data_IF_902060854526
#
_entry.id   IF_902060854526
#
_cell.length_a   1.000
_cell.length_b   1.000
_cell.length_c   1.000
_cell.angle_alpha   90.00
_cell.angle_beta   90.00
_cell.angle_gamma   90.00
#
_symmetry.space_group_name_H-M   'P 1'
#
loop_
_entity.id
_entity.type
_entity.pdbx_description
1 polymer ?
#
# COMPACT_ATOMS: atom_id res chain seq x y z
N UNK A 1 -2.33 -1.42 11.59
CA UNK A 1 -1.91 -0.60 12.84
C UNK A 1 -1.01 -0.88 13.80
N UNK A 2 -0.71 -1.74 14.30
CA UNK A 2 0.92 -1.58 15.38
C UNK A 2 1.81 -0.85 14.74
N UNK A 3 1.60 -0.86 13.20
CA UNK A 3 3.11 -0.05 12.75
C UNK A 3 2.69 1.58 12.21
N UNK A 4 1.21 1.59 12.18
CA UNK A 4 0.89 3.32 11.99
C UNK A 4 1.31 3.71 13.15
N UNK A 5 0.79 3.10 14.29
CA UNK A 5 1.32 3.89 15.84
C UNK A 5 2.30 4.02 16.39
N UNK A 6 3.27 3.19 15.70
CA UNK A 6 4.58 3.61 16.02
C UNK A 6 5.72 4.50 15.12
N UNK A 7 5.06 5.00 14.20
CA UNK A 7 5.51 5.69 12.87
C UNK A 7 4.94 6.90 13.13
N UNK A 8 3.45 7.03 13.64
CA UNK A 8 2.64 8.20 14.37
C UNK A 8 3.68 8.90 16.04
N UNK A 9 4.08 8.00 16.24
CA UNK A 9 5.08 8.21 17.50
C UNK A 9 6.33 8.90 16.88
N UNK A 10 6.88 7.57 16.55
CA UNK A 10 8.44 8.28 15.78
C UNK A 10 8.20 9.55 15.00
N UNK A 11 7.16 9.83 13.87
CA UNK A 11 7.08 11.70 13.01
C UNK A 11 6.86 12.32 14.47
N UNK A 12 5.90 12.35 15.40
CA UNK A 12 6.04 13.44 16.32
C UNK A 12 7.41 13.67 17.30
N UNK A 13 8.05 12.45 17.80
CA UNK A 13 9.07 12.59 18.24
C UNK A 13 10.39 13.61 17.40
N UNK A 14 10.22 13.39 16.41
CA UNK A 14 11.22 13.47 15.37
C UNK A 14 11.13 15.17 14.97
N UNK A 15 9.98 14.83 14.62
CA UNK A 15 9.47 16.48 14.47
C UNK A 15 9.69 17.79 15.37
N UNK A 16 9.62 17.27 16.69
CA UNK A 16 9.48 18.19 17.73
C UNK A 16 11.49 18.62 18.10
N UNK A 17 11.79 17.33 17.75
CA UNK A 17 13.19 17.15 18.11
C UNK A 17 14.24 17.81 17.22
N UNK A 18 13.27 18.11 15.96
CA UNK A 18 14.05 18.75 14.40
C UNK A 18 13.67 20.20 14.31
N UNK A 19 12.44 20.22 14.59
CA UNK A 19 11.98 21.90 14.24
C UNK A 19 11.68 22.44 15.58
N UNK A 20 11.57 21.88 16.63
CA UNK A 20 11.22 22.94 17.90
C UNK A 20 10.15 21.93 18.90
N UNK A 21 10.18 21.92 20.09
CA UNK A 21 9.03 21.88 21.36
C UNK A 21 7.73 22.21 20.57
N UNK A 22 7.25 21.09 20.99
CA UNK A 22 5.49 21.82 20.33
C UNK A 22 4.91 21.54 18.88
N UNK A 23 6.11 21.89 17.88
CA UNK A 23 5.37 21.68 17.01
C UNK A 23 4.94 20.77 16.38
N UNK A 24 4.76 19.73 16.87
CA UNK A 24 3.71 18.13 16.80
C UNK A 24 3.51 17.88 17.84
N UNK A 25 1.72 17.45 17.70
CA UNK A 25 1.60 17.17 18.86
C UNK A 25 0.57 15.69 18.18
N UNK A 26 0.78 14.63 19.34
CA UNK A 26 -0.05 13.14 18.96
C UNK A 26 -1.27 12.86 19.27
N UNK A 27 -2.27 12.57 18.32
CA UNK A 27 -3.60 12.60 18.91
C UNK A 27 -4.16 11.20 18.84
N UNK A 28 -5.59 10.99 18.99
CA UNK A 28 -5.66 9.58 18.42
C UNK A 28 -6.86 10.09 16.88
N UNK A 29 -6.83 9.50 15.96
CA UNK A 29 -7.97 9.04 14.93
C UNK A 29 -8.67 7.48 15.37
N UNK A 30 -10.03 7.58 15.17
CA UNK A 30 -10.96 6.38 15.32
C UNK A 30 -10.51 6.04 16.72
N UNK A 31 -10.05 6.28 17.96
CA UNK A 31 -9.79 6.13 18.76
C UNK A 31 -8.01 5.79 19.15
N UNK A 32 -7.45 5.16 18.43
CA UNK A 32 -5.97 4.97 17.82
C UNK A 32 -4.76 6.64 17.91
N UNK A 33 -3.77 5.81 18.35
CA UNK A 33 -2.81 7.35 18.38
C UNK A 33 -1.61 7.37 16.62
N UNK A 34 -2.59 7.76 15.78
CA UNK A 34 -2.57 7.81 14.70
C UNK A 34 -2.47 9.13 13.76
N UNK A 35 -2.91 9.87 14.24
CA UNK A 35 -3.05 11.48 13.97
C UNK A 35 -2.06 12.05 15.01
N UNK A 36 -0.94 13.03 13.84
CA UNK A 36 -0.21 14.05 13.95
C UNK A 36 -0.84 15.22 13.63
N UNK A 37 -0.89 16.42 14.49
CA UNK A 37 -1.01 17.44 14.25
C UNK A 37 0.45 18.69 14.64
N UNK A 38 0.35 18.93 13.37
CA UNK A 38 1.35 20.53 13.27
C UNK A 38 0.88 21.39 13.74
N UNK A 39 1.58 21.90 14.31
CA UNK A 39 1.15 23.70 14.86
C UNK A 39 2.22 24.41 14.07
N UNK A 40 2.25 25.69 13.72
CA UNK A 40 2.71 26.36 13.56
C UNK A 40 1.72 28.36 12.85
N UNK A 41 2.51 29.45 13.20
CA UNK A 41 1.52 30.58 13.48
C UNK A 41 0.99 30.67 11.58
N UNK A 42 1.78 30.84 11.07
CA UNK A 42 1.55 30.71 9.52
C UNK A 42 0.14 29.27 8.71
N UNK A 43 0.07 28.54 9.90
CA UNK A 43 -0.61 27.12 9.44
C UNK A 43 -2.50 28.41 9.12
N UNK A 44 -2.90 27.42 8.08
CA UNK A 44 -4.58 28.17 7.93
C UNK A 44 -5.27 27.82 8.90
N UNK A 45 -6.18 28.66 9.59
CA UNK A 45 -7.59 28.29 10.13
C UNK A 45 -7.25 28.87 12.05
N UNK A 46 -8.48 29.00 13.07
CA UNK A 46 -8.09 29.67 14.02
C UNK A 46 -7.29 29.21 15.37
N UNK A 47 -6.93 27.69 14.65
CA UNK A 47 -6.06 26.80 15.44
C UNK A 47 -5.19 26.85 15.22
N UNK A 48 -4.42 27.83 14.21
CA UNK A 48 -2.79 27.57 13.08
C UNK A 48 -2.39 26.20 13.19
N UNK A 49 -3.47 25.46 13.26
CA UNK A 49 -3.05 23.73 13.14
C UNK A 49 -3.30 22.58 11.83
N UNK A 50 -2.32 21.63 11.31
CA UNK A 50 -2.49 20.45 10.38
C UNK A 50 -2.41 19.41 10.34
N UNK A 51 -3.76 18.85 10.67
CA UNK A 51 -4.32 17.30 11.50
C UNK A 51 -3.93 16.55 10.59
N UNK A 52 -3.24 15.66 10.80
CA UNK A 52 -2.21 14.31 9.08
C UNK A 52 -2.25 13.25 10.44
N UNK A 53 -3.25 12.14 9.83
CA UNK A 53 -3.42 11.00 10.15
C UNK A 53 -2.43 9.70 8.92
N UNK A 54 -1.68 8.74 9.96
CA UNK A 54 -1.21 7.93 9.22
C UNK A 54 -1.85 6.43 8.88
N UNK A 55 -1.95 6.60 7.59
CA UNK A 55 -3.10 5.17 7.07
C UNK A 55 -2.18 4.13 6.43
N UNK A 56 -2.95 3.50 5.68
CA UNK A 56 -1.53 2.21 5.22
C UNK A 56 -0.91 2.50 4.34
N UNK A 57 -0.87 3.66 3.19
CA UNK A 57 -0.10 4.16 2.61
C UNK A 57 0.77 5.08 2.49
N UNK A 58 0.60 5.72 4.13
CA UNK A 58 1.69 6.28 5.00
C UNK A 58 2.63 5.14 5.66
N UNK A 59 2.15 4.38 6.24
CA UNK A 59 2.99 3.09 6.70
C UNK A 59 3.48 2.40 5.99
N UNK A 60 3.59 3.08 4.10
CA UNK A 60 4.34 2.00 3.67
C UNK A 60 3.90 0.70 3.47
N UNK A 61 3.02 -0.10 4.07
CA UNK A 61 2.08 -1.37 3.83
C UNK A 61 2.65 -1.99 2.38
N UNK A 62 2.29 -1.27 1.38
CA UNK A 62 2.41 -1.23 0.41
C UNK A 62 3.49 -1.90 -0.49
N UNK A 63 4.56 -0.88 -0.02
CA UNK A 63 5.99 -0.64 -0.31
C UNK A 63 6.41 -2.30 0.14
N UNK A 64 6.14 -2.34 1.86
CA UNK A 64 6.81 -3.60 2.52
C UNK A 64 6.25 -4.69 1.50
N UNK A 65 4.67 -4.85 1.18
CA UNK A 65 4.24 -5.72 0.41
C UNK A 65 5.12 -5.94 -0.77
N UNK A 66 4.96 -5.30 -1.84
CA UNK A 66 5.78 -5.11 -3.13
C UNK A 66 7.02 -6.06 -2.95
N UNK A 67 8.01 -5.24 -2.60
CA UNK A 67 9.16 -5.45 -1.81
C UNK A 67 9.32 -7.24 -1.67
N UNK A 68 8.55 -7.12 -0.68
CA UNK A 68 8.89 -9.11 0.09
C UNK A 68 8.68 -10.11 -1.09
N UNK A 69 7.74 -9.58 -2.03
CA UNK A 69 7.07 -10.25 -2.83
C UNK A 69 7.87 -10.64 -4.46
N UNK A 70 8.31 -9.57 -4.68
CA UNK A 70 9.57 -9.81 -5.40
C UNK A 70 10.80 -10.63 -4.74
N UNK A 71 11.28 -10.34 -3.69
CA UNK A 71 11.94 -11.32 -3.01
C UNK A 71 11.83 -12.62 -2.96
N UNK A 72 10.52 -13.32 -2.10
CA UNK A 72 9.63 -14.44 -2.49
C UNK A 72 10.15 -15.14 -3.83
N UNK A 73 9.66 -14.26 -4.75
CA UNK A 73 9.31 -15.07 -6.09
C UNK A 73 10.62 -15.20 -6.91
N UNK A 74 11.59 -14.37 -6.23
CA UNK A 74 12.94 -15.09 -7.01
C UNK A 74 13.13 -16.61 -7.02
N UNK A 75 13.84 -17.09 -7.67
CA UNK A 75 14.36 -18.17 -7.92
C UNK A 75 15.42 -18.63 -7.49
N UNK A 76 15.94 -19.92 -6.69
CA UNK A 76 17.35 -20.39 -6.64
C UNK A 76 17.50 -19.56 -5.63
N UNK A 77 17.09 -19.25 -4.48
CA UNK A 77 17.66 -18.41 -3.20
C UNK A 77 17.19 -19.26 -1.88
N UNK A 78 18.07 -19.53 -1.55
CA UNK A 78 17.33 -19.97 0.11
C UNK A 78 16.41 -19.39 0.67
N UNK A 79 15.53 -19.95 1.70
CA UNK A 79 14.16 -18.94 2.27
C UNK A 79 14.97 -18.64 3.56
N UNK A 80 15.79 -18.72 3.88
CA UNK A 80 16.78 -17.80 5.12
C UNK A 80 17.49 -16.46 4.66
N UNK A 81 17.84 -16.66 3.34
CA UNK A 81 18.59 -15.59 3.12
C UNK A 81 17.00 -14.76 2.64
N UNK A 82 16.17 -14.97 2.16
CA UNK A 82 14.88 -14.60 1.52
C UNK A 82 14.55 -13.66 3.02
N UNK A 83 13.99 -14.37 3.70
CA UNK A 83 13.31 -13.73 4.49
C UNK A 83 14.36 -12.42 5.58
N UNK A 84 15.66 -12.88 5.58
CA UNK A 84 16.77 -11.86 6.38
C UNK A 84 16.75 -10.69 5.46
N UNK A 85 16.49 -10.71 3.87
CA UNK A 85 16.52 -9.89 3.18
C UNK A 85 15.26 -9.09 2.89
N UNK A 86 13.83 -9.77 3.13
CA UNK A 86 12.66 -9.27 3.76
C UNK A 86 12.77 -8.24 4.82
N UNK A 87 13.41 -8.44 5.79
CA UNK A 87 13.65 -8.18 6.70
C UNK A 87 14.14 -6.56 6.95
N UNK A 88 15.08 -6.44 6.31
CA UNK A 88 16.44 -5.81 6.12
C UNK A 88 15.55 -4.10 5.11
N UNK A 89 15.08 -5.09 3.61
CA UNK A 89 14.58 -4.17 2.62
C UNK A 89 13.09 -3.53 3.98
N UNK A 90 12.47 -4.22 3.80
CA UNK A 90 11.20 -3.66 5.14
C UNK A 90 11.43 -2.73 6.30
N UNK A 91 12.59 -2.88 6.50
CA UNK A 91 13.32 -1.82 7.46
C UNK A 91 13.87 -0.64 6.56
N UNK A 92 14.40 -0.51 5.73
CA UNK A 92 14.97 0.50 5.14
C UNK A 92 13.69 1.25 4.40
N UNK A 93 12.33 0.47 4.03
CA UNK A 93 11.51 1.09 3.87
C UNK A 93 10.67 2.05 4.99
N UNK A 94 10.26 1.80 5.63
CA UNK A 94 9.97 2.10 7.20
C UNK A 94 10.80 3.36 7.56
N UNK A 95 12.22 3.22 7.70
CA UNK A 95 12.49 4.49 7.51
C UNK A 95 12.41 5.67 6.38
N UNK A 96 12.36 5.40 5.61
CA UNK A 96 12.27 6.33 4.16
C UNK A 96 10.86 6.69 4.17
N UNK A 97 10.10 6.05 4.71
CA UNK A 97 8.35 6.43 4.97
C UNK A 97 8.26 7.68 5.97
N UNK A 98 9.42 7.07 7.28
CA UNK A 98 9.39 8.52 8.34
C UNK A 98 10.37 9.49 8.04
N UNK A 99 11.15 9.48 6.98
CA UNK A 99 11.66 10.70 6.60
C UNK A 99 10.73 11.69 5.83
N UNK A 100 9.84 10.31 4.94
CA UNK A 100 8.78 11.33 4.34
C UNK A 100 7.83 12.12 5.20
N UNK A 101 7.50 11.54 6.27
CA UNK A 101 6.14 12.37 7.09
C UNK A 101 7.67 13.71 7.68
N UNK A 102 8.70 13.29 8.38
CA UNK A 102 9.25 14.30 8.75
C UNK A 102 9.43 15.53 7.44
N UNK A 103 9.28 15.46 6.49
CA UNK A 103 9.76 16.42 5.09
C UNK A 103 8.42 16.77 5.39
N UNK A 104 7.50 16.82 5.71
CA UNK A 104 6.16 17.55 5.57
C UNK A 104 5.70 18.47 6.59
N UNK A 105 6.61 19.26 7.55
CA UNK A 105 6.66 19.96 8.73
C UNK A 105 7.47 21.66 7.93
N UNK A 106 8.32 21.18 7.55
CA UNK A 106 8.92 22.47 6.71
C UNK A 106 8.48 22.98 5.25
N UNK A 107 7.89 21.73 4.56
CA UNK A 107 7.39 21.89 3.09
C UNK A 107 6.39 22.79 3.55
N UNK A 108 5.56 22.45 4.59
CA UNK A 108 4.18 23.45 5.13
C UNK A 108 4.27 24.90 5.33
N UNK A 109 5.50 24.74 6.32
CA UNK A 109 5.82 26.09 7.05
C UNK A 109 6.34 26.83 5.98
N UNK A 110 7.44 26.55 4.98
CA UNK A 110 7.79 27.65 3.81
C UNK A 110 6.80 28.02 3.03
N UNK A 111 5.63 26.98 2.64
CA UNK A 111 4.40 27.58 1.64
C UNK A 111 3.53 28.04 2.36
N UNK A 112 2.92 28.17 3.57
CA UNK A 112 2.25 29.18 4.74
C UNK A 112 2.62 30.21 5.02
N UNK A 113 3.78 30.43 5.03
CA UNK A 113 4.81 31.52 5.28
C UNK A 113 4.41 32.53 4.04
N UNK A 114 4.54 31.95 2.72
CA UNK A 114 3.91 33.48 1.41
C UNK A 114 2.91 33.33 1.41
N UNK A 115 2.08 32.42 1.88
CA UNK A 115 0.61 32.62 1.57
C UNK A 115 -0.16 32.53 3.24
N UNK A 116 -0.39 33.23 4.38
CA UNK A 116 -1.09 32.82 5.22
C UNK A 116 -2.49 32.91 5.49
N UNK A 117 -2.93 31.65 6.01
CA UNK A 117 -4.18 31.75 5.98
C UNK A 117 -5.28 31.66 5.33
N UNK A 118 -4.49 30.95 3.66
CA UNK A 118 -5.04 30.30 2.73
C UNK A 118 -4.56 28.82 3.10
N UNK A 119 -6.00 27.87 2.85
CA UNK A 119 -5.86 26.41 2.78
C UNK A 119 -5.06 25.80 1.45
N UNK A 120 -4.88 26.92 0.59
CA UNK A 120 -3.62 26.47 -0.68
C UNK A 120 -2.95 26.09 -0.05
N UNK A 121 -2.26 26.83 0.79
CA UNK A 121 -0.47 26.98 1.57
C UNK A 121 -0.08 25.67 1.60
N UNK A 122 -0.82 24.49 1.60
CA UNK A 122 -0.60 23.41 1.78
C UNK A 122 -0.72 21.94 0.67
N UNK A 123 -0.98 22.98 -0.15
CA UNK A 123 -0.60 22.22 -1.77
C UNK A 123 0.48 21.64 -2.14
N UNK A 124 1.34 22.60 -2.04
CA UNK A 124 3.20 21.70 -2.40
C UNK A 124 2.97 20.88 -0.77
N UNK A 125 2.81 20.36 0.02
CA UNK A 125 2.63 18.86 0.82
C UNK A 125 2.19 18.19 0.10
N UNK A 126 0.70 18.27 -0.16
CA UNK A 126 0.21 17.32 -1.20
C UNK A 126 0.85 16.78 -2.17
N UNK A 127 1.46 17.90 -3.10
CA UNK A 127 2.26 17.79 -4.41
C UNK A 127 3.52 16.79 -3.84
N UNK A 128 4.12 16.96 -2.94
CA UNK A 128 5.29 16.10 -2.74
C UNK A 128 5.03 14.90 -2.12
N UNK A 129 3.75 14.61 -1.68
CA UNK A 129 3.42 13.39 -0.77
C UNK A 129 3.20 12.74 -2.35
N UNK A 130 2.33 12.99 -2.54
CA UNK A 130 1.76 12.47 -4.53
C UNK A 130 3.05 12.08 -5.66
N UNK A 131 3.55 13.47 -5.56
CA UNK A 131 5.01 13.01 -6.27
C UNK A 131 5.55 11.24 -5.66
N UNK A 132 6.24 11.37 -4.19
CA UNK A 132 6.68 10.24 -3.39
C UNK A 132 6.26 8.94 -3.94
N UNK A 133 4.56 9.17 -4.04
CA UNK A 133 3.84 7.73 -3.64
C UNK A 133 4.10 6.95 -4.70
N UNK A 134 3.63 8.22 -6.25
CA UNK A 134 3.45 7.68 -7.67
C UNK A 134 4.92 7.32 -8.06
N UNK A 135 5.54 7.88 -7.99
CA UNK A 135 7.12 7.92 -8.49
C UNK A 135 8.16 7.17 -8.30
N UNK A 136 8.31 8.08 -6.69
CA UNK A 136 9.64 8.20 -5.68
C UNK A 136 9.57 6.82 -5.38
N UNK A 137 8.92 5.74 -4.69
CA UNK A 137 8.72 4.67 -4.00
C UNK A 137 9.12 4.02 -4.98
N UNK A 138 8.13 3.64 -5.73
CA UNK A 138 8.47 2.45 -7.15
C UNK A 138 9.56 2.65 -7.66
N UNK A 139 9.85 3.40 -7.75
CA UNK A 139 11.70 3.68 -8.15
C UNK A 139 13.06 3.12 -7.56
N UNK A 140 12.65 3.69 -6.63
CA UNK A 140 13.58 3.29 -5.04
C UNK A 140 13.78 1.41 -5.10
N UNK A 141 12.44 1.32 -4.64
CA UNK A 141 11.64 -0.20 -4.18
C UNK A 141 12.77 -0.87 -5.93
N UNK A 142 12.55 -0.63 -7.07
CA UNK A 142 13.00 -1.42 -7.80
C UNK A 142 14.66 -1.43 -8.09
N UNK A 143 14.80 -0.45 -7.55
CA UNK A 143 16.75 -0.29 -7.88
C UNK A 143 16.78 -1.06 -6.77
N UNK A 144 16.51 -0.77 -5.71
CA UNK A 144 16.94 -1.15 -4.32
C UNK A 144 16.96 -3.13 -4.51
N UNK A 145 15.92 -3.62 -4.97
CA UNK A 145 15.38 -4.99 -5.74
C UNK A 145 16.79 -5.37 -6.33
N UNK A 146 16.83 -4.56 -7.47
CA UNK A 146 17.92 -4.73 -8.49
C UNK A 146 19.22 -4.98 -8.33
N UNK A 147 19.83 -3.79 -7.38
CA UNK A 147 20.95 -4.00 -6.75
C UNK A 147 21.03 -5.41 -5.37
N UNK A 148 19.80 -5.47 -5.36
CA UNK A 148 19.93 -7.13 -4.04
C UNK A 148 20.26 -8.28 -5.05
N UNK A 149 18.95 -8.43 -5.95
CA UNK A 149 19.14 -9.66 -7.39
C UNK A 149 20.11 -9.65 -7.58
N UNK A 150 21.06 -9.05 -8.32
CA UNK A 150 22.79 -8.28 -8.91
C UNK A 150 23.76 -9.38 -8.12
N UNK A 151 23.20 -8.45 -6.30
CA UNK A 151 24.32 -9.11 -5.35
C UNK A 151 24.69 -10.69 -4.93
N UNK A 152 22.83 -11.04 -4.94
CA UNK A 152 22.63 -12.83 -4.83
C UNK A 152 23.24 -13.42 -5.94
N UNK A 153 23.45 -12.74 -6.95
CA UNK A 153 23.96 -14.08 -8.55
C UNK A 153 22.53 -14.39 -8.81
N UNK A 154 21.52 -13.58 -8.72
CA UNK A 154 19.93 -13.77 -8.96
C UNK A 154 20.06 -14.02 -10.92
N UNK A 155 20.81 -13.48 -11.18
CA UNK A 155 20.52 -14.32 -12.87
C UNK A 155 21.30 -15.41 -13.68
N UNK A 156 22.48 -15.69 -12.86
CA UNK A 156 22.98 -17.46 -12.80
C UNK A 156 22.02 -17.88 -12.21
N UNK A 157 21.59 -17.82 -11.22
CA UNK A 157 20.58 -18.86 -10.67
C UNK A 157 18.93 -19.29 -11.03
N UNK A 158 18.83 -17.88 -11.59
CA UNK A 158 17.28 -17.66 -12.12
C UNK A 158 17.78 -18.69 -13.55
N UNK A 159 18.82 -18.31 -14.66
CA UNK A 159 18.94 -18.92 -15.47
C UNK A 159 19.47 -20.84 -15.23
N UNK A 160 20.18 -21.31 -14.02
CA UNK A 160 20.37 -22.43 -14.16
C UNK A 160 18.85 -23.30 -12.94
N UNK A 161 17.57 -22.48 -12.81
CA UNK A 161 16.58 -22.99 -12.04
C UNK A 161 15.98 -23.22 -13.35
N UNK A 162 15.60 -22.54 -14.63
CA UNK A 162 14.59 -22.60 -15.73
C UNK A 162 15.34 -23.63 -16.40
N UNK A 163 16.84 -24.10 -16.58
CA UNK A 163 17.23 -25.31 -16.37
C UNK A 163 16.94 -26.45 -16.13
N UNK A 164 16.81 -26.52 -14.40
CA UNK A 164 16.31 -27.08 -13.56
C UNK A 164 14.65 -27.21 -13.33
N UNK A 165 14.04 -27.70 -14.49
CA UNK A 165 12.79 -28.42 -14.99
C UNK A 165 11.61 -28.69 -13.57
N UNK A 166 11.11 -27.38 -13.02
CA UNK A 166 10.36 -27.23 -12.02
C UNK A 166 8.79 -27.37 -13.14
N UNK A 167 8.39 -28.76 -13.29
CA UNK A 167 6.86 -28.47 -14.23
C UNK A 167 5.91 -28.81 -13.27
N UNK A 168 5.64 -27.57 -13.03
CA UNK A 168 4.38 -26.66 -12.63
C UNK A 168 3.89 -25.98 -14.42
N UNK A 169 2.60 -26.79 -14.61
CA UNK A 169 2.18 -25.85 -15.94
C UNK A 169 0.83 -25.64 -14.68
N UNK A 170 0.34 -24.13 -14.98
CA UNK A 170 -0.50 -23.24 -14.65
C UNK A 170 -1.34 -23.11 -15.78
N UNK A 171 -2.67 -23.93 -15.88
CA UNK A 171 -3.38 -24.00 -16.97
C UNK A 171 -5.35 -23.57 -16.52
N UNK A 172 -6.00 -23.12 -17.39
CA UNK A 172 -7.17 -22.75 -16.55
C UNK A 172 -7.74 -24.00 -16.50
N UNK A 173 -9.00 -23.80 -15.42
CA UNK A 173 -10.04 -25.39 -15.09
C UNK A 173 -10.60 -25.36 -16.33
N UNK A 174 -10.35 -26.73 -17.46
CA UNK A 174 -11.40 -26.93 -18.33
C UNK A 174 -12.50 -27.70 -17.74
N UNK A 175 -12.48 -28.30 -16.66
CA UNK A 175 -13.38 -29.68 -16.01
C UNK A 175 -13.94 -28.87 -14.92
N UNK A 176 -15.16 -28.31 -14.91
CA UNK A 176 -15.75 -28.04 -13.84
C UNK A 176 -16.80 -28.75 -12.76
N UNK A 177 -16.43 -29.01 -11.70
CA UNK A 177 -17.50 -29.90 -10.93
C UNK A 177 -18.72 -28.90 -10.07
N UNK A 178 -19.79 -29.25 -9.91
CA UNK A 178 -21.05 -28.72 -9.11
C UNK A 178 -20.60 -27.91 -7.91
N UNK A 179 -19.42 -28.02 -7.17
CA UNK A 179 -18.52 -27.40 -5.81
C UNK A 179 -17.93 -25.97 -6.73
N UNK A 180 -17.52 -26.06 -7.51
CA UNK A 180 -16.71 -24.57 -8.47
C UNK A 180 -17.56 -23.55 -8.77
N UNK A 181 -19.21 -24.29 -9.49
CA UNK A 181 -20.21 -23.19 -9.47
C UNK A 181 -20.58 -22.64 -8.37
N UNK A 182 -20.35 -23.70 -7.40
CA UNK A 182 -21.31 -23.23 -6.01
C UNK A 182 -20.47 -22.28 -5.62
N UNK A 183 -19.13 -22.08 -5.41
CA UNK A 183 -17.65 -21.44 -5.39
C UNK A 183 -17.86 -19.76 -5.86
N UNK A 184 -18.27 -19.80 -7.14
CA UNK A 184 -18.31 -18.93 -8.18
C UNK A 184 -19.41 -18.06 -7.92
N UNK A 185 -20.56 -18.90 -7.60
CA UNK A 185 -21.81 -18.17 -6.97
C UNK A 185 -21.84 -17.40 -5.53
N UNK A 186 -21.22 -18.40 -4.73
CA UNK A 186 -20.67 -17.10 -3.83
C UNK A 186 -19.98 -16.26 -3.61
N UNK A 187 -18.93 -16.23 -4.78
CA UNK A 187 -18.14 -15.06 -5.29
C UNK A 187 -18.93 -13.59 -6.14
N UNK A 188 -19.94 -14.27 -6.83
CA UNK A 188 -20.90 -13.57 -7.65
C UNK A 188 -22.00 -12.58 -6.17
N UNK A 189 -21.82 -13.48 -5.48
CA UNK A 189 -22.90 -12.66 -4.29
C UNK A 189 -21.88 -11.69 -3.51
N UNK A 190 -20.83 -11.79 -3.43
CA UNK A 190 -19.73 -11.27 -2.64
C UNK A 190 -19.04 -10.07 -3.51
N UNK A 191 -19.04 -10.26 -4.75
CA UNK A 191 -19.07 -8.73 -5.80
C UNK A 191 -20.64 -7.84 -5.88
N UNK A 192 -21.76 -8.60 -5.88
CA UNK A 192 -22.76 -7.74 -5.74
C UNK A 192 -23.26 -6.82 -4.25
N UNK A 193 -22.87 -7.52 -3.52
CA UNK A 193 -23.04 -7.10 -1.99
C UNK A 193 -21.97 -6.01 -1.75
N UNK A 194 -20.53 -6.17 -2.47
CA UNK A 194 -19.93 -5.24 -2.40
C UNK A 194 -20.12 -3.58 -3.11
N UNK A 195 -20.92 -4.04 -4.35
CA UNK A 195 -21.39 -3.00 -4.94
C UNK A 195 -22.17 -2.32 -4.10
N UNK A 196 -23.08 -3.18 -3.46
CA UNK A 196 -24.40 -2.63 -3.31
C UNK A 196 -23.72 -1.58 -1.68
N UNK A 197 -23.08 -2.02 -0.83
CA UNK A 197 -22.64 -1.52 0.53
C UNK A 197 -22.15 -0.42 0.00
N UNK A 198 -21.93 -0.04 -1.31
CA UNK A 198 -21.06 1.43 -1.74
C UNK A 198 -22.87 1.82 -2.40
N UNK A 199 -22.85 1.85 -3.04
CA UNK A 199 -24.18 2.56 -3.68
C UNK A 199 -25.03 3.00 -2.85
N UNK A 200 -25.54 1.89 -1.55
CA UNK A 200 -26.75 2.01 -0.77
C UNK A 200 -26.54 3.11 0.45
N UNK A 201 -25.19 3.44 0.16
CA UNK A 201 -24.71 4.51 1.34
C UNK A 201 -24.73 5.75 1.04
N UNK A 202 -25.62 6.71 1.42
CA UNK A 202 -25.78 7.83 0.93
C UNK A 202 -24.84 8.83 1.26
N UNK A 203 -24.48 9.13 2.41
CA UNK A 203 -23.01 9.56 3.11
C UNK A 203 -21.87 9.49 1.84
N UNK A 204 -21.57 8.02 1.70
CA UNK A 204 -20.55 7.75 0.65
C UNK A 204 -20.75 8.40 -0.93
N UNK A 205 -22.12 8.06 -1.15
CA UNK A 205 -22.31 8.86 -2.81
C UNK A 205 -22.56 10.63 -2.81
N UNK A 206 -23.20 10.96 -1.34
CA UNK A 206 -22.61 12.26 -1.40
C UNK A 206 -21.36 13.08 -1.30
N UNK A 207 -20.33 12.07 -0.24
CA UNK A 207 -18.91 12.47 -0.07
C UNK A 207 -18.44 12.18 -1.92
N UNK A 208 -18.12 11.06 -2.64
CA UNK A 208 -18.20 11.12 -3.71
C UNK A 208 -18.31 12.37 -4.77
N UNK A 209 -19.72 12.82 -4.95
CA UNK A 209 -20.21 13.91 -5.22
C UNK A 209 -19.63 15.21 -5.09
N UNK A 210 -19.07 15.31 -4.06
CA UNK A 210 -18.16 16.77 -3.47
C UNK A 210 -16.88 16.21 -4.05
N UNK A 211 -16.52 15.30 -3.72
CA UNK A 211 -15.30 14.77 -4.74
C UNK A 211 -14.62 15.49 -5.69
N UNK A 212 -15.79 15.06 -6.35
CA UNK A 212 -15.72 15.30 -7.98
C UNK A 212 -15.91 16.58 -8.36
N UNK A 213 -16.80 17.48 -7.61
CA UNK A 213 -16.88 18.43 -7.34
C UNK A 213 -15.28 19.59 -7.05
N UNK A 214 -14.90 19.00 -5.97
CA UNK A 214 -13.91 19.53 -5.62
C UNK A 214 -12.36 19.29 -6.57
N UNK A 215 -12.32 17.97 -7.13
CA UNK A 215 -11.52 17.44 -8.49
C UNK A 215 -11.78 18.75 -9.76
N UNK A 216 -12.77 18.94 -9.78
CA UNK A 216 -13.23 19.46 -11.08
C UNK A 216 -13.06 21.22 -10.64
N UNK A 217 -13.20 21.69 -9.85
CA UNK A 217 -12.90 23.10 -9.23
C UNK A 217 -11.62 23.20 -9.15
N UNK A 218 -10.58 22.34 -8.40
CA UNK A 218 -9.03 22.13 -8.67
C UNK A 218 -8.90 22.74 -6.87
N UNK A 219 -9.94 22.83 -6.14
CA UNK A 219 -10.32 23.41 -4.78
C UNK A 219 -10.13 22.39 -3.76
N UNK A 220 -9.62 22.71 -2.87
CA UNK A 220 -8.54 21.48 -1.43
C UNK A 220 -9.28 22.32 -0.38
N UNK A 221 -10.74 22.19 0.35
CA UNK A 221 -11.32 22.64 1.05
C UNK A 221 -11.70 21.64 2.38
N UNK A 222 -11.54 22.47 3.04
CA UNK A 222 -11.83 21.34 4.58
C UNK A 222 -13.39 20.59 4.19
N UNK A 223 -14.41 20.97 3.71
CA UNK A 223 -15.20 19.53 2.98
C UNK A 223 -14.31 18.77 1.95
N UNK A 224 -14.02 18.98 1.24
CA UNK A 224 -13.23 17.88 0.33
C UNK A 224 -12.39 17.02 0.75
N UNK A 225 -11.82 17.76 1.84
CA UNK A 225 -11.10 16.33 2.95
C UNK A 225 -11.92 15.51 3.72
N UNK A 226 -13.06 16.36 4.04
CA UNK A 226 -14.04 15.59 4.51
C UNK A 226 -14.89 14.49 3.83
N UNK A 227 -15.03 14.49 3.02
CA UNK A 227 -15.34 13.94 1.85
C UNK A 227 -14.68 13.25 1.46
N UNK A 228 -13.47 13.16 0.84
CA UNK A 228 -12.34 12.13 0.87
C UNK A 228 -12.46 11.03 2.02
N UNK A 229 -11.75 11.39 3.16
CA UNK A 229 -12.12 10.80 4.32
C UNK A 229 -13.28 9.46 4.12
N UNK A 230 -14.43 9.91 4.09
CA UNK A 230 -15.69 9.35 3.99
C UNK A 230 -16.19 8.63 2.66
N UNK A 231 -15.44 8.84 1.71
CA UNK A 231 -15.75 8.59 0.22
C UNK A 231 -14.44 7.56 0.80
N UNK A 232 -13.24 7.72 1.43
CA UNK A 232 -12.01 6.19 1.24
C UNK A 232 -12.11 5.33 2.37
N UNK A 233 -12.81 5.23 3.26
CA UNK A 233 -13.52 4.35 4.01
C UNK A 233 -14.45 3.74 3.67
N UNK A 234 -15.84 4.04 3.34
CA UNK A 234 -16.69 3.83 2.52
C UNK A 234 -16.17 2.85 1.27
N UNK A 235 -14.98 3.07 -0.07
CA UNK A 235 -14.82 2.63 -0.79
C UNK A 235 -14.03 0.94 -0.34
N UNK A 236 -13.00 1.38 0.92
CA UNK A 236 -11.84 0.25 1.78
C UNK A 236 -12.87 -1.16 1.81
N UNK A 237 -13.71 -0.84 2.76
CA UNK A 237 -14.90 -1.70 2.78
C UNK A 237 -15.12 -2.62 1.33
N UNK A 238 -15.83 -2.22 0.46
CA UNK A 238 -16.09 -2.90 -1.04
C UNK A 238 -15.15 -3.53 -1.63
N UNK A 239 -13.71 -2.79 -1.59
CA UNK A 239 -12.55 -3.02 -2.53
C UNK A 239 -12.08 -4.11 -1.39
N UNK A 240 -12.04 -3.97 -0.54
CA UNK A 240 -11.88 -6.37 0.32
C UNK A 240 -12.50 -6.60 0.28
N UNK A 241 -14.18 -6.66 -0.01
CA UNK A 241 -14.82 -7.81 -0.20
C UNK A 241 -14.85 -8.43 -1.47
N UNK A 242 -14.77 -7.07 -2.57
CA UNK A 242 -14.33 -7.54 -3.94
C UNK A 242 -13.08 -8.25 -4.23
N UNK A 243 -11.99 -7.82 -3.34
CA UNK A 243 -10.31 -8.26 -3.80
C UNK A 243 -10.49 -10.11 -3.24
N UNK A 244 -11.11 -10.36 -1.80
CA UNK A 244 -11.15 -11.75 -1.35
C UNK A 244 -12.10 -12.14 -2.46
N UNK A 245 -12.86 -11.81 -3.34
CA UNK A 245 -14.11 -12.53 -3.63
C UNK A 245 -13.30 -13.10 -5.10
N UNK A 246 -12.48 -12.02 -5.91
CA UNK A 246 -11.62 -11.88 -7.22
C UNK A 246 -10.44 -13.27 -6.71
N UNK A 247 -9.78 -13.16 -5.44
CA UNK A 247 -8.88 -14.15 -5.40
C UNK A 247 -9.15 -15.54 -4.82
N UNK A 248 -9.98 -15.76 -4.26
CA UNK A 248 -11.13 -16.87 -4.70
C UNK A 248 -11.49 -17.67 -5.97
N UNK A 249 -11.83 -16.66 -6.74
CA UNK A 249 -12.44 -16.85 -8.62
C UNK A 249 -10.78 -17.70 -9.19
N UNK A 250 -9.98 -16.41 -8.27
CA UNK A 250 -8.61 -16.92 -9.19
C UNK A 250 -8.24 -18.25 -8.96
N UNK A 251 -8.45 -18.63 -7.79
CA UNK A 251 -7.69 -20.11 -6.88
C UNK A 251 -8.72 -21.03 -7.48
N UNK A 252 -10.07 -20.69 -7.88
CA UNK A 252 -10.73 -21.55 -8.42
C UNK A 252 -10.89 -22.32 -9.84
N UNK A 253 -10.46 -20.89 -10.61
CA UNK A 253 -10.17 -20.91 -11.72
C UNK A 253 -9.00 -21.36 -12.65
N UNK A 254 -8.02 -21.60 -11.95
CA UNK A 254 -6.41 -21.71 -11.94
C UNK A 254 -6.42 -23.29 -11.57
N UNK A 255 -5.85 -23.86 -12.25
CA UNK A 255 -5.35 -25.74 -11.80
C UNK A 255 -4.05 -25.62 -12.19
N UNK A 256 -3.01 -25.97 -11.27
CA UNK A 256 -1.76 -25.94 -10.82
C UNK A 256 -1.71 -27.89 -10.69
N UNK A 257 -1.30 -28.18 -12.27
CA UNK A 257 -1.00 -29.72 -12.79
C UNK A 257 0.33 -30.09 -12.09
N UNK A 258 0.81 -30.81 -11.37
CA UNK A 258 1.84 -31.48 -10.62
C UNK A 258 2.55 -32.71 -11.83
N UNK A 259 3.45 -32.52 -12.95
CA UNK A 259 3.47 -33.80 -13.44
C UNK A 259 5.32 -34.44 -12.56
N UNK A 260 4.94 -35.29 -12.15
CA UNK A 260 5.67 -36.37 -11.65
C UNK A 260 6.50 -37.15 -13.21
N UNK A 261 7.33 -36.62 -13.03
CA UNK A 261 8.70 -37.52 -14.06
C UNK A 261 8.68 -39.19 -13.33
N UNK A 262 8.25 -40.17 -13.44
CA UNK A 262 8.51 -41.65 -13.63
C UNK A 262 9.25 -41.96 -14.26
N UNK A 263 10.75 -42.05 -13.64
CA UNK A 263 11.88 -42.02 -14.00
C UNK A 263 11.42 -43.56 -14.93
N UNK A 264 11.88 -43.71 -16.09
CA UNK A 264 11.37 -44.73 -16.36
C UNK A 264 12.40 -45.30 -16.30
N UNK A 265 12.21 -47.10 -15.68
CA UNK A 265 13.65 -47.51 -15.29
C UNK A 265 13.32 -48.12 -17.00
N UNK A 266 14.37 -48.22 -17.35
CA UNK A 266 14.79 -49.22 -18.72
C UNK A 266 16.38 -50.07 -17.60
N UNK A 267 14.91 -51.30 -17.82
CA UNK A 267 15.38 -52.57 -17.74
C UNK A 267 15.64 -53.17 -19.49
N UNK A 268 17.21 -53.12 -19.46
CA UNK A 268 17.39 -53.97 -21.06
C UNK A 268 17.85 -54.86 -20.14
N UNK A 269 17.75 -56.42 -20.33
CA UNK A 269 18.56 -57.71 -20.76
C UNK A 269 19.21 -57.56 -21.83
N UNK A 270 20.39 -57.41 -21.55
CA UNK A 270 21.38 -58.72 -22.08
C UNK A 270 22.92 -58.63 -21.50
#
# INVERSE_FOLDING_TARGET
MPIQISEAWIWHELTNLIYGEGTATLTTNNGWMTQVNLQDDSFPGALNTVALYVSDECAGVHEMLFISTLIVMTDGVSQRIKLRSVAVMCGIVYVLNIIRLVAFYPIAVDSCALDPNNPSCLNPVWQYHETIYNWGFLLVLVIMWLIWFWKIGGPSRAVKASELNEKYHIGFRQEWKKIHFLILGFVALMLISSAYSVTNNTQAMQAKETLDFCSYSSIATNQCMAAQNTWDNAINTAWSLAGIGLLIAAAVAIKIDRFVVAKSETLESE
#
